data_IF_220883914721
#
_entry.id   IF_220883914721
#
_cell.length_a   1.000
_cell.length_b   1.000
_cell.length_c   1.000
_cell.angle_alpha   90.00
_cell.angle_beta   90.00
_cell.angle_gamma   90.00
#
_symmetry.space_group_name_H-M   'P 1'
#
loop_
_entity.id
_entity.type
_entity.pdbx_description
1 polymer ?
#
# COMPACT_ATOMS: atom_id res chain seq x y z
N UNK A 1 -17.99 1.12 3.50
CA UNK A 1 -16.69 0.18 3.53
C UNK A 1 -15.74 0.42 2.26
N UNK A 2 -14.86 1.26 2.29
CA UNK A 2 -13.93 1.79 1.15
C UNK A 2 -12.88 0.19 0.96
N UNK A 3 -12.83 0.08 -0.66
CA UNK A 3 -12.05 -1.32 -1.55
C UNK A 3 -11.04 0.12 -2.38
N UNK A 4 -9.93 -0.67 -2.16
CA UNK A 4 -9.09 -0.41 -3.44
C UNK A 4 -8.75 -1.55 -4.11
N UNK A 5 -9.06 -1.69 -4.85
CA UNK A 5 -8.71 -2.20 -6.58
C UNK A 5 -7.65 -2.19 -6.87
N UNK A 6 -6.71 -2.78 -6.36
CA UNK A 6 -4.96 -2.95 -7.30
C UNK A 6 -4.93 -3.26 -8.44
N UNK A 7 -5.81 -4.13 -9.12
CA UNK A 7 -6.34 -3.62 -9.99
C UNK A 7 -6.47 -3.04 -11.19
N UNK A 8 -7.14 -1.77 -10.70
CA UNK A 8 -7.55 -0.66 -11.33
C UNK A 8 -6.31 0.50 -11.26
N UNK A 9 -5.68 0.73 -10.06
CA UNK A 9 -4.89 1.27 -9.70
C UNK A 9 -3.45 0.80 -11.01
N UNK A 10 -3.42 -0.62 -10.85
CA UNK A 10 -1.65 -1.33 -12.00
C UNK A 10 -2.55 -0.66 -13.10
N UNK A 11 -3.34 -0.93 -13.79
CA UNK A 11 -4.75 -0.62 -14.89
C UNK A 11 -4.11 1.19 -15.38
N UNK A 12 -4.43 2.28 -14.56
CA UNK A 12 -4.14 3.50 -14.50
C UNK A 12 -2.70 3.27 -14.68
N UNK A 13 -1.80 2.58 -14.03
CA UNK A 13 -0.28 3.15 -13.88
C UNK A 13 0.39 2.86 -15.38
N UNK A 14 -0.01 1.24 -15.86
CA UNK A 14 0.23 1.20 -16.87
C UNK A 14 -0.41 2.25 -17.89
N UNK A 15 -1.37 2.94 -18.14
CA UNK A 15 -1.99 3.65 -18.84
C UNK A 15 -1.15 5.00 -19.03
N UNK A 16 -0.35 5.12 -18.23
CA UNK A 16 0.66 5.91 -17.98
C UNK A 16 1.64 5.99 -18.26
N UNK A 17 2.33 5.20 -18.79
CA UNK A 17 3.77 4.09 -19.59
C UNK A 17 4.23 3.50 -18.35
N UNK A 18 4.46 3.45 -16.78
CA UNK A 18 4.80 2.67 -15.98
C UNK A 18 4.74 1.00 -16.17
N UNK A 19 5.49 0.81 -16.88
CA UNK A 19 5.24 -0.89 -17.46
C UNK A 19 6.04 -1.38 -16.35
N UNK A 20 6.97 -1.28 -15.15
CA UNK A 20 7.43 -1.56 -14.19
C UNK A 20 5.79 -2.53 -13.29
N UNK A 21 5.46 -2.19 -13.08
CA UNK A 21 3.70 -1.63 -12.66
C UNK A 21 2.92 -2.69 -12.62
N UNK A 22 3.75 -3.69 -14.29
CA UNK A 22 3.10 -4.90 -14.80
C UNK A 22 3.52 -6.29 -14.19
N UNK A 23 2.24 -7.01 -13.27
CA UNK A 23 2.04 -7.78 -12.62
C UNK A 23 2.62 -9.32 -13.39
N UNK A 24 2.57 -9.31 -14.89
CA UNK A 24 3.46 -10.66 -15.60
C UNK A 24 4.53 -10.40 -16.21
N UNK A 25 5.35 -9.24 -15.50
CA UNK A 25 6.77 -8.96 -16.46
C UNK A 25 7.69 -9.30 -15.75
N UNK A 26 7.72 -9.96 -14.30
CA UNK A 26 8.83 -9.74 -13.28
C UNK A 26 8.60 -10.98 -12.67
N UNK A 27 9.97 -11.85 -12.25
CA UNK A 27 9.79 -13.10 -12.06
C UNK A 27 10.10 -12.41 -9.97
N UNK A 28 10.37 -10.97 -9.44
CA UNK A 28 10.07 -9.97 -8.35
C UNK A 28 8.68 -10.27 -7.80
N UNK A 29 8.71 -10.18 -7.06
CA UNK A 29 6.99 -9.95 -6.29
C UNK A 29 6.92 -8.56 -6.53
N UNK A 30 5.68 -7.59 -5.89
CA UNK A 30 5.45 -6.69 -6.35
C UNK A 30 4.94 -5.85 -5.19
N UNK A 31 5.10 -4.60 -5.11
CA UNK A 31 4.57 -3.77 -3.89
C UNK A 31 4.51 -2.81 -4.49
N UNK A 32 3.09 -1.92 -3.55
CA UNK A 32 2.97 -0.62 -3.63
C UNK A 32 3.17 0.02 -2.41
N UNK A 33 3.99 0.92 -2.78
CA UNK A 33 4.69 2.17 -1.97
C UNK A 33 3.36 3.12 -1.91
N UNK A 34 3.18 3.53 -0.84
CA UNK A 34 2.29 4.57 -0.48
C UNK A 34 3.25 6.17 0.44
N UNK A 35 3.65 7.05 -0.68
CA UNK A 35 4.68 8.07 -0.67
C UNK A 35 3.10 9.09 0.27
N UNK A 36 3.79 9.21 1.42
CA UNK A 36 3.03 10.25 2.30
C UNK A 36 4.30 11.22 2.85
N UNK A 37 4.43 11.60 1.67
CA UNK A 37 5.87 12.91 1.93
C UNK A 37 5.46 14.08 2.01
N UNK A 38 3.97 14.69 1.82
CA UNK A 38 3.24 16.07 2.14
C UNK A 38 3.25 15.82 3.51
N UNK A 39 3.46 16.67 4.15
CA UNK A 39 3.17 16.80 5.84
C UNK A 39 1.80 17.43 6.12
N UNK A 40 0.67 17.69 4.92
CA UNK A 40 -0.49 18.12 5.05
C UNK A 40 -1.23 16.50 5.26
N UNK A 41 -0.71 15.05 4.55
CA UNK A 41 -1.28 14.23 4.17
C UNK A 41 -1.07 13.46 6.12
N UNK A 42 -0.51 13.23 6.44
CA UNK A 42 0.18 13.62 8.00
C UNK A 42 -1.08 14.09 9.14
N UNK A 43 -1.04 15.43 8.02
CA UNK A 43 -1.91 15.97 9.31
C UNK A 43 -3.13 16.16 9.23
N UNK A 44 -4.20 15.56 7.90
CA UNK A 44 -5.33 15.26 7.76
C UNK A 44 -5.58 13.80 8.38
N UNK A 45 -4.62 12.47 8.17
CA UNK A 45 -4.39 11.42 8.76
C UNK A 45 -4.66 11.48 9.76
N UNK A 46 -3.65 12.46 10.73
CA UNK A 46 -3.82 12.35 12.16
C UNK A 46 -5.11 13.14 12.86
N UNK A 47 -5.79 14.21 12.01
CA UNK A 47 -7.24 15.21 12.07
C UNK A 47 -8.36 14.01 12.02
N UNK A 48 -8.42 12.95 10.73
CA UNK A 48 -9.39 11.76 10.60
C UNK A 48 -8.97 11.28 11.62
N UNK A 49 -7.98 10.64 12.53
CA UNK A 49 -8.53 9.61 13.55
C UNK A 49 -8.11 8.33 13.06
N UNK A 50 -7.30 8.54 11.22
CA UNK A 50 -6.90 7.68 10.64
C UNK A 50 -5.27 6.54 11.25
N UNK A 51 -4.58 7.43 12.06
CA UNK A 51 -3.84 7.21 12.26
C UNK A 51 -4.05 6.09 13.94
N UNK A 52 -3.49 4.91 14.04
CA UNK A 52 -3.80 4.41 14.95
C UNK A 52 -2.45 3.90 15.44
N UNK A 53 -2.27 4.26 16.98
CA UNK A 53 -0.90 3.90 17.77
C UNK A 53 -0.29 2.28 17.94
N UNK A 54 -1.84 1.38 17.80
CA UNK A 54 -1.97 -0.13 17.90
C UNK A 54 -1.21 0.02 16.12
N UNK A 55 -0.84 0.48 15.18
CA UNK A 55 -0.34 0.23 13.97
C UNK A 55 1.29 0.43 14.30
N UNK A 56 1.80 1.13 15.25
CA UNK A 56 3.09 1.62 15.18
C UNK A 56 4.10 0.44 14.57
N UNK A 57 4.75 0.32 13.63
CA UNK A 57 6.21 -0.27 13.40
C UNK A 57 5.59 -1.69 12.88
N UNK A 58 3.91 -1.82 13.08
CA UNK A 58 4.01 -3.33 12.67
C UNK A 58 3.72 -3.76 10.93
N UNK A 59 4.14 -5.15 11.32
CA UNK A 59 3.84 -5.55 9.70
C UNK A 59 2.62 -7.03 9.93
N UNK A 60 1.36 -6.50 9.36
CA UNK A 60 0.54 -7.39 9.11
C UNK A 60 0.29 -8.30 7.66
N UNK A 61 0.74 -9.60 8.40
CA UNK A 61 0.37 -10.55 6.90
C UNK A 61 -1.07 -10.75 7.08
N UNK A 62 -1.55 -10.85 5.64
CA UNK A 62 -3.06 -11.46 5.14
C UNK A 62 -2.82 -12.52 3.78
N UNK A 63 -2.86 -13.43 3.78
CA UNK A 63 -3.40 -14.28 3.58
C UNK A 63 -4.51 -15.02 2.48
N UNK A 64 -4.35 -15.14 1.44
CA UNK A 64 -5.94 -15.36 0.97
C UNK A 64 -5.19 -16.64 -0.55
N UNK A 65 -6.09 -17.58 -0.62
CA UNK A 65 -5.66 -19.06 -2.01
C UNK A 65 -4.59 -18.57 -3.09
N UNK A 66 -4.91 -17.20 -3.22
CA UNK A 66 -4.42 -16.89 -4.54
C UNK A 66 -3.15 -15.92 -3.86
N UNK A 67 -2.60 -15.89 -3.11
CA UNK A 67 -1.36 -14.68 -2.65
C UNK A 67 -1.57 -14.40 -1.05
N UNK A 68 -0.56 -13.53 -1.01
CA UNK A 68 -0.80 -12.94 0.19
C UNK A 68 -0.29 -11.46 0.41
N UNK A 69 -0.23 -10.72 1.13
CA UNK A 69 -0.39 -9.40 1.22
C UNK A 69 0.54 -9.18 2.41
N UNK A 70 1.59 -8.16 2.79
CA UNK A 70 2.14 -7.84 3.91
C UNK A 70 1.79 -6.16 3.90
N UNK A 71 1.37 -6.04 4.80
CA UNK A 71 0.57 -4.34 4.83
C UNK A 71 1.62 -3.84 6.51
N UNK A 72 2.32 -2.89 5.80
CA UNK A 72 3.62 -2.31 6.27
C UNK A 72 3.08 -0.83 6.85
N UNK A 73 3.36 -0.62 8.21
CA UNK A 73 3.00 0.44 8.70
C UNK A 73 4.10 1.19 9.30
N UNK A 74 4.34 2.54 9.27
CA UNK A 74 5.62 3.19 9.69
C UNK A 74 5.49 3.62 11.02
N UNK A 75 6.62 4.35 11.86
CA UNK A 75 6.73 5.18 13.57
C UNK A 75 5.29 5.62 13.97
N UNK A 76 4.61 6.49 12.64
CA UNK A 76 3.73 7.15 13.39
C UNK A 76 1.94 6.08 12.93
N UNK A 77 2.16 5.04 12.38
CA UNK A 77 1.15 4.03 12.44
C UNK A 77 0.24 4.17 10.94
N UNK A 78 1.25 5.10 10.52
CA UNK A 78 0.60 5.12 9.03
C UNK A 78 0.83 4.19 7.74
N UNK A 79 0.03 3.83 6.88
CA UNK A 79 0.11 2.48 6.22
C UNK A 79 1.42 3.12 5.52
N UNK A 80 2.48 2.82 5.13
CA UNK A 80 3.69 2.77 4.10
C UNK A 80 3.69 1.53 2.88
N UNK A 81 3.67 0.71 3.17
CA UNK A 81 3.45 0.20 1.85
C UNK A 81 3.05 -1.45 1.77
N UNK A 82 2.28 -1.53 0.84
CA UNK A 82 1.66 -3.21 0.80
C UNK A 82 2.68 -3.95 0.27
N UNK A 83 3.10 -4.94 0.21
CA UNK A 83 3.79 -6.04 -1.19
C UNK A 83 3.31 -7.79 -0.81
N UNK A 84 2.86 -7.75 -2.42
CA UNK A 84 2.18 -8.58 -2.89
C UNK A 84 3.17 -9.84 -2.62
N UNK A 85 2.59 -10.84 -2.42
CA UNK A 85 3.73 -12.20 -2.64
C UNK A 85 2.94 -13.60 -3.26
#
# INVERSE_FOLDING_TARGET
MASIHIREIMEILRARGENDASMFQNEGGYFLEILTDDPQDTRIALESGAIDEEFRDKVISVGSPFGSVLIIFDAAGMLKSLEFC
#
